data_IF_066345485683
#
_entry.id   IF_066345485683
#
_cell.length_a   1.000
_cell.length_b   1.000
_cell.length_c   1.000
_cell.angle_alpha   90.00
_cell.angle_beta   90.00
_cell.angle_gamma   90.00
#
_symmetry.space_group_name_H-M   'P 1'
#
loop_
_entity.id
_entity.type
_entity.pdbx_description
1 polymer ?
#
# COMPACT_ATOMS: atom_id res chain seq x y z
N UNK A 1 -18.18 -47.99 -69.34
CA UNK A 1 -18.85 -47.23 -68.31
C UNK A 1 -17.69 -47.87 -67.18
N UNK A 2 -17.03 -46.60 -66.21
CA UNK A 2 -15.98 -46.72 -65.20
C UNK A 2 -16.79 -47.05 -63.99
N UNK A 3 -16.31 -47.02 -62.91
CA UNK A 3 -16.59 -47.16 -61.82
C UNK A 3 -16.04 -47.35 -61.02
N UNK A 4 -15.27 -46.65 -60.14
CA UNK A 4 -14.17 -46.00 -59.26
C UNK A 4 -14.45 -45.99 -57.78
N UNK A 5 -13.21 -46.69 -56.89
CA UNK A 5 -13.06 -46.62 -55.72
C UNK A 5 -11.81 -46.56 -54.90
N UNK A 6 -12.27 -44.72 -54.77
CA UNK A 6 -12.58 -43.95 -53.22
C UNK A 6 -10.47 -44.70 -52.86
N UNK A 7 -9.81 -43.42 -52.84
CA UNK A 7 -8.72 -42.89 -52.21
C UNK A 7 -8.74 -42.30 -51.11
N UNK A 8 -8.04 -43.29 -49.62
CA UNK A 8 -8.52 -42.98 -48.63
C UNK A 8 -7.45 -42.14 -48.37
N UNK A 9 -8.28 -40.27 -47.80
CA UNK A 9 -7.45 -39.40 -47.49
C UNK A 9 -7.27 -39.81 -45.88
N UNK A 10 -6.10 -40.04 -45.67
CA UNK A 10 -5.81 -39.73 -44.15
C UNK A 10 -5.65 -37.78 -43.76
N UNK A 11 -6.25 -37.90 -43.01
CA UNK A 11 -6.71 -36.24 -42.06
C UNK A 11 -5.66 -36.70 -41.14
N UNK A 12 -4.56 -35.99 -41.11
CA UNK A 12 -3.97 -35.64 -40.01
C UNK A 12 -4.40 -34.11 -39.64
N UNK A 13 -5.07 -34.60 -38.42
CA UNK A 13 -5.36 -33.60 -37.30
C UNK A 13 -4.55 -32.69 -36.67
N UNK A 14 -3.88 -31.34 -37.21
CA UNK A 14 -3.21 -30.81 -36.44
C UNK A 14 -3.37 -30.66 -35.09
N UNK A 15 -2.72 -30.79 -34.02
CA UNK A 15 -3.41 -30.76 -32.94
C UNK A 15 -2.75 -29.05 -32.44
N UNK A 16 -3.57 -28.41 -32.40
CA UNK A 16 -4.06 -26.99 -32.10
C UNK A 16 -3.66 -27.49 -30.57
N UNK A 17 -1.98 -26.86 -30.10
CA UNK A 17 -1.64 -26.71 -29.07
C UNK A 17 -2.94 -25.53 -28.83
N UNK A 18 -3.81 -25.69 -28.21
CA UNK A 18 -4.27 -24.71 -27.42
C UNK A 18 -3.13 -23.63 -26.12
N UNK A 19 -2.83 -23.48 -26.77
CA UNK A 19 -1.58 -22.25 -26.01
C UNK A 19 -2.80 -21.45 -24.82
N UNK A 20 -2.79 -22.19 -24.09
CA UNK A 20 -2.93 -21.80 -22.67
C UNK A 20 -2.55 -20.19 -22.69
N UNK A 21 -3.21 -19.19 -22.09
CA UNK A 21 -2.72 -18.03 -22.01
C UNK A 21 -1.56 -18.18 -21.29
N UNK A 22 -0.20 -18.23 -21.30
CA UNK A 22 0.51 -18.25 -20.26
C UNK A 22 0.63 -16.86 -19.57
N UNK A 23 0.52 -17.28 -18.29
CA UNK A 23 0.59 -16.57 -16.91
C UNK A 23 1.51 -15.61 -17.17
N UNK A 24 1.30 -14.81 -18.45
CA UNK A 24 2.31 -13.17 -18.16
C UNK A 24 1.56 -12.82 -17.44
N UNK A 25 2.47 -12.66 -16.22
CA UNK A 25 2.63 -11.08 -15.32
C UNK A 25 2.50 -9.97 -15.95
N UNK A 26 0.70 -9.67 -16.95
CA UNK A 26 0.69 -8.54 -17.15
C UNK A 26 0.79 -7.98 -15.66
N UNK A 27 1.92 -7.28 -15.15
CA UNK A 27 2.35 -6.35 -14.18
C UNK A 27 1.24 -5.34 -15.07
N UNK A 28 0.07 -5.27 -14.62
CA UNK A 28 -0.39 -3.88 -14.67
C UNK A 28 0.45 -2.63 -13.70
N UNK A 29 0.88 -1.94 -14.27
CA UNK A 29 1.85 -0.91 -13.81
C UNK A 29 0.55 -0.21 -12.50
N UNK A 30 0.60 -0.52 -11.41
CA UNK A 30 -0.15 -0.34 -10.14
C UNK A 30 0.03 0.96 -9.93
N UNK A 31 -0.36 2.07 -10.25
CA UNK A 31 0.12 3.59 -9.54
C UNK A 31 0.11 3.02 -8.43
N UNK A 32 1.56 3.92 -7.45
CA UNK A 32 1.72 4.16 -6.35
C UNK A 32 0.47 4.65 -5.38
N UNK A 33 0.06 4.32 -4.02
CA UNK A 33 -0.87 5.04 -3.25
C UNK A 33 0.04 6.67 -3.12
N UNK A 34 -1.00 7.42 -2.95
CA UNK A 34 -0.40 8.80 -2.48
C UNK A 34 -1.05 9.20 -0.90
N UNK A 35 -0.16 9.36 -0.37
CA UNK A 35 -0.36 9.91 1.03
C UNK A 35 0.03 11.39 0.95
N UNK A 36 -1.47 11.90 1.11
CA UNK A 36 -1.47 13.86 1.46
C UNK A 36 -1.86 13.80 2.61
N UNK A 37 -1.50 15.24 3.37
CA UNK A 37 -1.69 15.81 4.54
C UNK A 37 -1.03 14.69 5.82
N UNK A 38 0.19 14.35 5.34
CA UNK A 38 0.62 13.67 6.28
C UNK A 38 1.34 14.25 7.49
N UNK A 39 0.73 13.92 8.88
CA UNK A 39 0.87 14.39 9.87
C UNK A 39 1.21 13.77 10.99
N UNK A 40 1.82 14.02 12.09
CA UNK A 40 2.49 12.83 13.12
C UNK A 40 2.75 14.27 14.37
N UNK A 41 1.34 13.91 15.39
CA UNK A 41 1.68 14.37 16.50
C UNK A 41 2.31 13.87 17.74
N UNK A 42 3.41 14.31 18.13
CA UNK A 42 4.23 13.93 19.38
C UNK A 42 3.78 14.29 20.84
N UNK A 43 3.83 13.34 21.56
CA UNK A 43 3.54 13.78 23.18
C UNK A 43 4.71 13.33 23.60
N UNK A 44 4.90 14.36 24.37
CA UNK A 44 6.72 14.07 25.24
C UNK A 44 6.12 14.21 26.39
N UNK A 45 5.69 12.61 26.64
CA UNK A 45 5.28 11.26 27.34
C UNK A 45 6.71 10.87 28.14
N UNK A 46 7.33 11.13 29.34
CA UNK A 46 7.79 9.39 29.67
C UNK A 46 7.54 7.98 28.89
N UNK A 47 8.29 7.79 28.83
CA UNK A 47 8.47 6.40 27.83
C UNK A 47 7.13 5.48 28.53
N UNK A 48 6.34 4.85 26.91
CA UNK A 48 6.46 4.87 25.66
C UNK A 48 5.94 6.27 24.65
N UNK A 49 6.70 6.56 24.21
CA UNK A 49 6.78 7.42 23.12
C UNK A 49 5.15 7.24 22.79
N UNK A 50 4.18 8.41 22.35
CA UNK A 50 2.83 8.06 21.72
C UNK A 50 2.97 9.09 20.93
N UNK A 51 2.17 8.31 20.04
CA UNK A 51 2.32 9.31 18.61
C UNK A 51 0.90 9.06 17.59
N UNK A 52 0.51 10.83 17.29
CA UNK A 52 -0.88 10.60 16.39
C UNK A 52 -0.68 10.72 14.84
N UNK A 53 -0.34 9.78 14.41
CA UNK A 53 -0.29 9.70 12.77
C UNK A 53 -1.80 9.94 11.40
N UNK A 54 -1.92 10.93 11.39
CA UNK A 54 -2.68 11.17 10.42
C UNK A 54 -2.56 11.78 9.15
N UNK A 55 -3.23 10.95 7.70
CA UNK A 55 -2.96 10.96 6.35
C UNK A 55 -4.42 11.23 5.61
N UNK A 56 -4.25 11.44 4.44
CA UNK A 56 -4.90 11.21 3.36
C UNK A 56 -4.74 10.06 2.43
N UNK A 57 -5.27 9.11 2.21
CA UNK A 57 -4.61 7.97 1.10
C UNK A 57 -6.08 8.28 -0.21
N UNK A 58 -4.70 8.63 -1.52
CA UNK A 58 -5.26 8.07 -2.65
C UNK A 58 -5.10 6.97 -3.27
N UNK A 59 -6.12 6.26 -3.69
CA UNK A 59 -5.86 5.15 -4.21
C UNK A 59 -6.26 5.36 -5.85
N UNK A 60 -5.26 5.38 -6.42
CA UNK A 60 -5.61 5.76 -7.94
C UNK A 60 -6.06 4.33 -8.81
N UNK A 61 -5.70 3.16 -8.16
CA UNK A 61 -6.06 2.29 -8.88
C UNK A 61 -8.08 1.65 -8.81
N UNK A 62 -8.30 1.97 -7.63
CA UNK A 62 -9.67 1.85 -7.14
C UNK A 62 -10.13 3.35 -7.38
N UNK A 63 -9.93 4.31 -7.79
CA UNK A 63 -10.26 5.60 -7.39
C UNK A 63 -11.18 5.83 -5.78
N UNK A 64 -10.46 5.71 -4.81
CA UNK A 64 -10.73 5.60 -3.73
C UNK A 64 -9.86 6.82 -2.99
N UNK A 65 -10.50 7.64 -2.16
CA UNK A 65 -9.74 8.53 -0.61
C UNK A 65 -10.43 8.44 0.04
N UNK A 66 -9.83 8.28 1.22
CA UNK A 66 -9.88 7.78 2.66
C UNK A 66 -8.71 8.34 3.88
N UNK A 67 -9.65 9.17 4.52
CA UNK A 67 -8.35 9.42 6.01
C UNK A 67 -8.24 8.34 6.80
N UNK A 68 -7.00 8.01 7.03
CA UNK A 68 -6.36 6.70 8.10
C UNK A 68 -6.02 7.92 9.38
N UNK A 69 -6.57 7.61 10.55
CA UNK A 69 -5.51 8.03 11.83
C UNK A 69 -5.39 7.10 12.59
N UNK A 70 -4.21 7.22 13.37
CA UNK A 70 -3.42 6.05 14.20
C UNK A 70 -2.82 6.48 15.26
N UNK A 71 -3.42 5.98 16.72
CA UNK A 71 -2.73 6.42 17.48
C UNK A 71 -1.50 5.30 18.04
N UNK A 72 -0.42 5.45 17.43
CA UNK A 72 0.96 4.38 17.42
C UNK A 72 1.45 4.63 19.20
N UNK A 73 1.91 3.30 20.10
CA UNK A 73 3.17 3.68 20.98
C UNK A 73 4.14 2.63 20.74
N UNK A 74 5.28 2.70 21.25
CA UNK A 74 6.43 2.08 21.53
C UNK A 74 5.69 0.05 21.78
N UNK A 75 4.96 0.43 22.58
CA UNK A 75 4.05 -1.15 22.64
C UNK A 75 2.80 -2.11 21.29
N UNK A 76 3.05 -1.19 20.94
CA UNK A 76 2.13 -1.68 19.67
C UNK A 76 2.72 -1.78 18.66
N UNK A 77 4.30 -1.52 18.45
CA UNK A 77 5.14 -1.53 16.91
C UNK A 77 4.48 -2.73 16.52
N UNK A 78 4.38 -3.46 15.08
CA UNK A 78 4.84 -4.59 14.39
C UNK A 78 3.44 -4.26 13.61
N UNK A 79 2.57 -5.72 14.12
CA UNK A 79 1.63 -6.18 13.03
C UNK A 79 0.17 -5.66 13.35
N UNK A 80 0.05 -4.96 14.33
CA UNK A 80 -1.06 -4.21 14.88
C UNK A 80 -1.73 -2.95 13.74
N UNK A 81 -2.59 -3.50 13.32
CA UNK A 81 -3.28 -3.05 11.73
C UNK A 81 -4.65 -1.91 12.48
N UNK A 82 -4.36 -0.71 11.90
CA UNK A 82 -5.54 0.44 12.06
C UNK A 82 -6.04 0.27 11.15
N UNK A 83 -7.52 0.90 11.05
CA UNK A 83 -8.68 0.57 10.07
C UNK A 83 -8.46 2.24 9.51
N UNK A 84 -8.29 2.47 8.04
CA UNK A 84 -8.40 3.71 7.71
C UNK A 84 -10.30 4.30 7.66
N UNK A 85 -10.82 5.27 7.33
CA UNK A 85 -12.51 5.50 7.60
C UNK A 85 -12.96 4.39 6.44
N UNK A 86 -12.11 4.46 5.54
CA UNK A 86 -12.83 3.17 4.72
C UNK A 86 -11.85 2.14 5.37
N UNK A 87 -12.90 0.84 5.55
CA UNK A 87 -12.28 -0.57 6.05
C UNK A 87 -11.43 -1.18 5.25
N UNK A 88 -11.68 -0.87 3.65
CA UNK A 88 -10.94 -1.61 3.01
C UNK A 88 -9.26 -1.56 2.63
N UNK A 89 -9.20 -0.29 3.53
CA UNK A 89 -7.38 -0.25 3.87
C UNK A 89 -6.47 -0.05 5.29
N UNK A 90 -6.18 -1.03 5.56
CA UNK A 90 -5.53 -1.08 7.37
C UNK A 90 -4.35 -0.29 7.38
N UNK A 91 -3.98 0.25 8.19
CA UNK A 91 -2.31 1.09 8.03
C UNK A 91 -1.48 0.24 9.16
N UNK A 92 -0.27 0.18 9.37
CA UNK A 92 0.40 -0.64 10.05
C UNK A 92 1.92 0.48 10.52
N UNK A 93 2.34 0.19 11.32
CA UNK A 93 3.79 0.96 12.01
C UNK A 93 4.52 -0.13 12.23
N UNK A 94 5.29 -0.87 11.16
CA UNK A 94 6.45 -1.63 11.52
C UNK A 94 7.60 -0.81 12.82
N UNK A 95 7.59 0.31 12.34
CA UNK A 95 8.55 1.43 13.03
C UNK A 95 7.92 2.84 13.27
N UNK A 96 8.09 3.27 14.18
CA UNK A 96 7.14 5.25 14.02
C UNK A 96 8.55 5.61 15.78
N UNK A 97 9.31 5.27 15.73
CA UNK A 97 10.32 5.98 17.07
C UNK A 97 10.88 6.45 16.78
N UNK A 98 11.20 7.22 15.61
CA UNK A 98 11.94 8.63 14.94
C UNK A 98 10.99 9.35 13.92
N UNK A 99 10.78 10.55 14.31
CA UNK A 99 9.96 10.68 12.97
C UNK A 99 10.52 10.92 11.54
N UNK A 100 11.98 10.94 11.47
CA UNK A 100 12.90 11.06 10.54
C UNK A 100 13.16 9.10 9.98
N UNK A 101 12.49 8.32 10.56
CA UNK A 101 12.62 7.06 10.16
C UNK A 101 11.90 6.38 10.84
N UNK A 102 10.25 6.90 9.89
CA UNK A 102 9.01 5.88 9.71
C UNK A 102 9.08 4.80 8.64
N UNK A 103 8.50 3.58 9.64
CA UNK A 103 8.47 2.82 8.86
C UNK A 103 6.71 2.20 8.92
N UNK A 104 5.94 1.97 7.71
CA UNK A 104 4.63 2.29 7.67
C UNK A 104 4.72 1.04 6.58
N UNK A 105 3.06 0.29 6.54
CA UNK A 105 2.51 -0.30 5.45
C UNK A 105 0.95 0.15 5.13
N UNK A 106 0.32 0.22 3.90
CA UNK A 106 -0.81 0.38 3.78
C UNK A 106 -1.35 -1.20 3.09
N UNK A 107 -2.17 -2.10 3.50
CA UNK A 107 -2.76 -3.33 2.81
C UNK A 107 -4.28 -2.61 2.31
N UNK A 108 -4.59 -3.52 1.48
CA UNK A 108 -5.88 -3.94 1.11
C UNK A 108 -6.35 -4.65 1.54
N UNK A 109 -7.80 -4.93 2.69
CA UNK A 109 -8.31 -6.00 2.91
C UNK A 109 -8.92 -6.72 1.97
N UNK A 110 -8.76 -8.17 1.81
CA UNK A 110 -9.00 -9.41 0.83
C UNK A 110 -8.32 -9.23 -0.27
N UNK A 111 -7.43 -8.34 -0.47
CA UNK A 111 -6.04 -8.62 -1.59
C UNK A 111 -4.88 -8.48 -1.05
N UNK A 112 -4.27 -9.61 -2.29
CA UNK A 112 -2.53 -9.59 -2.35
C UNK A 112 -1.89 -7.78 -2.78
N UNK A 113 -2.77 -7.00 -2.93
CA UNK A 113 -1.78 -5.44 -2.83
C UNK A 113 -1.57 -5.21 -1.98
N UNK A 114 -0.51 -4.52 -1.46
CA UNK A 114 -0.03 -4.06 -0.12
C UNK A 114 1.12 -2.80 -0.31
N UNK A 115 1.57 -2.07 0.24
CA UNK A 115 2.45 -1.06 0.01
C UNK A 115 3.35 -0.79 1.19
N UNK A 116 4.54 -1.23 1.17
CA UNK A 116 5.26 -0.92 2.30
C UNK A 116 6.33 0.60 1.87
N UNK A 117 6.33 1.17 2.96
CA UNK A 117 6.77 2.65 3.22
C UNK A 117 8.15 3.34 4.00
N UNK A 118 9.14 3.72 3.67
CA UNK A 118 10.31 3.76 4.47
C UNK A 118 10.00 5.66 4.62
N UNK A 119 9.19 6.42 5.09
CA UNK A 119 9.30 7.62 5.23
C UNK A 119 10.51 8.11 5.62
N UNK A 120 11.61 8.89 5.02
CA UNK A 120 12.88 9.39 5.32
C UNK A 120 12.82 10.15 5.16
N UNK A 121 13.32 11.38 5.78
CA UNK A 121 14.42 13.19 5.51
C UNK A 121 13.72 13.97 5.79
N UNK A 122 14.03 15.09 5.35
CA UNK A 122 14.19 16.30 5.25
C UNK A 122 12.63 17.15 4.87
N UNK A 123 11.97 16.70 4.15
CA UNK A 123 10.32 16.90 4.01
C UNK A 123 9.70 17.31 5.03
N UNK A 124 10.03 16.41 6.41
CA UNK A 124 9.47 16.60 7.58
C UNK A 124 9.42 18.39 8.19
N UNK A 125 8.55 19.15 8.18
CA UNK A 125 8.30 20.58 8.57
C UNK A 125 7.64 20.00 10.25
N UNK A 126 8.93 20.24 11.13
CA UNK A 126 8.10 20.10 12.57
C UNK A 126 8.34 21.53 13.54
N UNK A 127 7.19 21.86 13.97
CA UNK A 127 6.88 22.84 14.60
C UNK A 127 6.31 22.11 16.14
N UNK A 128 6.98 23.33 17.15
CA UNK A 128 6.56 23.16 18.24
C UNK A 128 5.28 23.88 18.57
N UNK A 129 4.08 23.27 19.49
CA UNK A 129 3.07 23.27 20.18
C UNK A 129 2.85 24.85 20.92
N UNK A 130 3.80 24.88 21.61
CA UNK A 130 3.91 25.49 23.06
C UNK A 130 3.12 24.72 24.08
N UNK A 131 2.19 23.50 23.74
CA UNK A 131 1.19 22.71 25.06
C UNK A 131 2.40 21.43 24.98
N UNK A 132 1.11 20.92 26.36
CA UNK A 132 1.71 20.07 27.04
C UNK A 132 1.55 18.99 26.06
N UNK A 133 0.76 18.52 25.23
CA UNK A 133 -0.16 18.10 24.66
C UNK A 133 -0.82 18.07 23.17
N UNK A 134 -0.46 17.68 21.84
CA UNK A 134 0.51 17.49 21.98
C UNK A 134 1.99 18.36 21.65
N UNK A 135 3.53 18.03 22.49
CA UNK A 135 4.26 18.99 22.09
C UNK A 135 4.62 19.38 20.88
N UNK A 136 4.78 18.59 19.72
CA UNK A 136 5.42 18.54 18.94
C UNK A 136 4.30 18.24 17.81
N UNK A 137 4.58 18.51 16.42
CA UNK A 137 3.49 18.81 15.34
C UNK A 137 4.12 18.58 14.42
N UNK A 138 4.51 17.98 13.53
CA UNK A 138 5.23 17.47 12.25
C UNK A 138 4.51 17.48 11.08
N UNK A 139 4.77 17.61 10.13
CA UNK A 139 4.17 17.77 8.84
C UNK A 139 4.73 17.58 7.39
N UNK A 140 4.44 16.35 6.65
CA UNK A 140 5.20 16.19 5.52
C UNK A 140 4.92 17.16 4.44
N UNK A 141 6.29 17.70 3.51
CA UNK A 141 5.56 18.60 2.83
C UNK A 141 5.44 18.10 1.05
N UNK A 142 4.00 17.81 0.89
CA UNK A 142 3.69 17.46 -0.33
C UNK A 142 3.07 16.52 -0.09
N UNK A 143 2.95 15.48 -1.33
CA UNK A 143 2.90 13.93 -1.43
C UNK A 143 3.90 12.95 -1.36
N UNK A 144 3.61 11.94 -0.70
CA UNK A 144 4.59 10.47 -0.39
C UNK A 144 3.63 9.77 -1.30
N UNK A 145 4.63 9.52 -2.66
CA UNK A 145 4.07 8.14 -2.97
C UNK A 145 4.45 6.92 -2.36
N UNK A 146 3.36 5.93 -2.40
CA UNK A 146 4.07 4.59 -1.45
C UNK A 146 3.79 3.86 -2.78
N UNK A 147 4.85 2.64 -2.91
CA UNK A 147 4.53 1.86 -4.25
C UNK A 147 3.83 0.43 -3.86
N UNK A 148 3.31 -0.02 -4.85
CA UNK A 148 2.64 -1.29 -4.28
C UNK A 148 3.14 -2.10 -4.84
N UNK A 149 3.32 -3.34 -3.94
CA UNK A 149 3.79 -4.59 -4.17
C UNK A 149 2.49 -5.67 -4.02
N UNK A 150 2.50 -6.35 -5.18
CA UNK A 150 1.50 -7.97 -4.39
C UNK A 150 2.21 -9.03 -4.17
N UNK A 151 2.00 -9.36 -2.76
CA UNK A 151 2.10 -10.16 -2.45
C UNK A 151 1.52 -11.86 -2.85
#
# INVERSE_FOLDING_TARGET
MKTSSITATFLALNGAAIAAPSESNIERDLKAFQLTKLTASLYDQSLPAYRIVNFDLNDPNNNVDTSCSSAWSGGMSGDYKFNCSNPNYQVNFPSLYDIEDIKLNVSVVNSKAFAPGEINGDKWKCENTGAEYPSKVCKWAGVYDLPIVLA
#
